data_IF_324402103758
#
_entry.id   IF_324402103758
#
_cell.length_a   1.000
_cell.length_b   1.000
_cell.length_c   1.000
_cell.angle_alpha   90.00
_cell.angle_beta   90.00
_cell.angle_gamma   90.00
#
_symmetry.space_group_name_H-M   'P 1'
#
loop_
_entity.id
_entity.type
_entity.pdbx_description
1 polymer ?
#
# COMPACT_ATOMS: atom_id res chain seq x y z
N UNK A 1 -14.17 -7.64 3.03
CA UNK A 1 -13.56 -8.80 1.46
C UNK A 1 -12.70 -10.13 1.57
N UNK A 2 -11.38 -9.94 2.20
CA UNK A 2 -10.16 -11.25 2.30
C UNK A 2 -11.46 -12.07 3.43
N UNK A 3 -11.57 -11.97 4.92
CA UNK A 3 -12.45 -12.62 5.29
C UNK A 3 -13.60 -13.56 4.74
N UNK A 4 -14.62 -13.12 3.84
CA UNK A 4 -15.24 -13.21 2.98
C UNK A 4 -14.27 -14.15 2.31
N UNK A 5 -14.11 -14.20 1.14
CA UNK A 5 -13.41 -14.67 0.05
C UNK A 5 -13.01 -16.12 1.13
N UNK A 6 -12.05 -16.18 1.68
CA UNK A 6 -11.46 -17.67 2.49
C UNK A 6 -12.39 -17.93 3.35
N UNK A 7 -13.79 -17.65 3.83
CA UNK A 7 -14.87 -18.76 4.24
C UNK A 7 -15.74 -19.06 3.56
N UNK A 8 -15.57 -18.75 2.14
CA UNK A 8 -16.08 -19.38 1.27
C UNK A 8 -15.16 -20.73 0.30
N UNK A 9 -13.99 -20.44 0.58
CA UNK A 9 -12.96 -21.16 0.33
C UNK A 9 -12.36 -20.89 -1.16
N UNK A 10 -12.13 -19.63 -0.99
CA UNK A 10 -11.08 -19.43 -1.99
C UNK A 10 -10.18 -18.37 -0.86
N UNK A 11 -8.92 -18.82 -0.82
CA UNK A 11 -7.92 -18.46 0.36
C UNK A 11 -7.05 -17.42 -0.83
N UNK A 12 -7.23 -16.06 0.48
CA UNK A 12 -6.92 -14.74 0.07
C UNK A 12 -5.15 -14.81 0.37
N UNK A 13 -4.23 -15.08 -0.53
CA UNK A 13 -2.44 -14.83 -0.07
C UNK A 13 -2.12 -14.06 0.38
N UNK A 14 -2.58 -12.70 -0.70
CA UNK A 14 -1.93 -11.27 -0.68
C UNK A 14 -3.36 -10.17 -1.21
N UNK A 15 -3.21 -9.38 -0.56
CA UNK A 15 -3.55 -7.95 -0.81
C UNK A 15 -3.07 -7.09 -0.55
N UNK A 16 -2.71 -6.31 -1.69
CA UNK A 16 -2.03 -4.91 -2.10
C UNK A 16 -3.59 -3.97 -1.85
N UNK A 17 -3.47 -2.63 -1.46
CA UNK A 17 -3.89 -1.58 -0.80
C UNK A 17 -3.27 -0.67 -1.22
N UNK A 18 -3.78 0.32 -2.36
CA UNK A 18 -3.16 1.61 -2.49
C UNK A 18 -3.75 2.76 -1.40
N UNK A 19 -2.59 3.73 -1.76
CA UNK A 19 -2.44 4.82 -0.61
C UNK A 19 -3.66 5.82 -0.55
N UNK A 20 -4.56 5.21 0.38
CA UNK A 20 -6.09 5.61 0.87
C UNK A 20 -6.05 6.99 0.67
N UNK A 21 -5.05 7.81 0.97
CA UNK A 21 -4.99 9.16 1.83
C UNK A 21 -3.95 10.26 1.30
N UNK A 22 -3.94 10.01 0.12
CA UNK A 22 -2.83 10.81 -1.17
C UNK A 22 -2.06 12.15 -0.16
N UNK A 23 -2.81 12.91 0.41
CA UNK A 23 -2.66 14.21 1.19
C UNK A 23 -2.12 13.65 2.46
N UNK A 24 -1.58 12.93 3.12
CA UNK A 24 -0.70 12.38 3.91
C UNK A 24 0.47 11.80 3.89
N UNK A 25 0.60 11.31 2.48
CA UNK A 25 2.08 10.87 2.18
C UNK A 25 2.77 11.83 1.20
N UNK A 26 3.40 12.40 2.07
CA UNK A 26 4.13 12.86 1.28
C UNK A 26 6.02 13.14 0.90
N UNK A 27 6.59 13.92 -0.39
CA UNK A 27 7.61 13.12 -0.80
C UNK A 27 8.44 14.39 0.24
N UNK A 28 9.34 13.70 1.35
CA UNK A 28 10.34 15.17 2.33
C UNK A 28 11.86 14.76 1.74
N UNK A 29 12.46 15.61 2.64
CA UNK A 29 14.25 15.93 2.48
C UNK A 29 14.14 15.80 3.81
N UNK A 30 15.20 14.65 4.28
CA UNK A 30 16.37 14.39 5.61
C UNK A 30 17.20 15.73 5.50
N UNK A 31 16.90 16.49 6.46
CA UNK A 31 17.63 17.69 6.62
C UNK A 31 18.83 17.04 7.58
N UNK A 32 18.77 16.62 8.62
CA UNK A 32 19.92 16.06 9.66
C UNK A 32 19.31 14.52 10.42
N UNK A 33 20.14 13.86 10.77
CA UNK A 33 20.10 13.14 11.45
C UNK A 33 21.23 12.74 12.36
N UNK A 34 20.49 12.95 13.76
CA UNK A 34 21.68 11.95 15.12
C UNK A 34 21.18 10.66 15.55
N UNK A 35 21.92 10.66 16.23
CA UNK A 35 21.82 9.30 17.59
C UNK A 35 20.51 9.59 18.23
N UNK A 36 19.80 8.56 18.78
CA UNK A 36 18.93 8.87 19.38
C UNK A 36 19.86 8.59 21.12
N UNK A 37 19.43 9.31 22.28
CA UNK A 37 20.27 9.81 23.40
C UNK A 37 19.94 8.25 23.94
N UNK A 38 19.09 7.70 23.88
CA UNK A 38 17.95 6.60 24.76
C UNK A 38 18.12 5.65 23.99
N UNK A 39 18.66 5.21 22.96
CA UNK A 39 18.01 3.76 22.06
C UNK A 39 19.08 4.09 21.08
N UNK A 40 20.13 2.30 20.87
CA UNK A 40 21.10 2.48 19.93
C UNK A 40 20.74 2.07 18.44
N UNK A 41 19.53 1.33 18.50
CA UNK A 41 18.82 1.45 16.98
C UNK A 41 18.25 2.53 16.45
N UNK A 42 17.95 3.60 16.97
CA UNK A 42 17.19 4.20 16.88
C UNK A 42 18.00 5.91 16.22
N UNK A 43 17.57 6.47 15.92
CA UNK A 43 17.77 8.00 15.07
C UNK A 43 16.52 9.05 15.13
N UNK A 44 17.16 10.28 15.40
CA UNK A 44 16.29 11.61 14.98
C UNK A 44 16.79 12.33 14.37
N UNK A 45 15.72 12.61 13.43
CA UNK A 45 15.85 12.68 11.97
C UNK A 45 14.90 14.34 11.85
N UNK A 46 15.42 15.03 11.45
CA UNK A 46 14.89 16.56 11.09
C UNK A 46 14.74 16.37 9.53
N UNK A 47 13.33 16.40 9.19
CA UNK A 47 12.89 16.17 7.93
C UNK A 47 12.08 17.67 7.15
N UNK A 48 12.22 17.74 5.91
CA UNK A 48 11.03 18.67 5.32
C UNK A 48 10.60 18.88 4.36
N UNK A 49 9.50 18.95 4.78
CA UNK A 49 8.67 18.85 3.02
C UNK A 49 8.90 19.98 2.18
N UNK A 50 9.64 20.57 2.71
CA UNK A 50 9.64 22.05 1.69
C UNK A 50 8.78 22.90 2.46
N UNK A 51 8.08 22.97 2.91
CA UNK A 51 7.22 24.27 4.13
C UNK A 51 7.79 23.89 5.33
N UNK A 52 7.43 22.69 5.81
CA UNK A 52 7.33 22.74 7.69
C UNK A 52 8.65 21.94 8.02
N UNK A 53 9.04 21.52 8.50
CA UNK A 53 10.19 21.13 9.73
C UNK A 53 9.17 19.69 10.69
N UNK A 54 9.58 18.59 10.66
CA UNK A 54 9.22 17.44 11.33
C UNK A 54 10.11 17.23 12.23
N UNK A 55 10.24 16.51 13.11
CA UNK A 55 11.42 15.57 13.87
C UNK A 55 10.75 14.10 14.09
N UNK A 56 11.83 13.38 13.55
CA UNK A 56 10.70 12.15 13.28
C UNK A 56 11.84 10.97 14.12
N UNK A 57 11.35 9.63 14.93
CA UNK A 57 12.23 9.15 15.38
C UNK A 57 12.03 7.88 14.08
N UNK A 58 13.19 7.27 13.72
CA UNK A 58 13.60 6.55 12.96
C UNK A 58 14.21 5.47 13.10
N UNK A 59 13.97 4.20 12.87
CA UNK A 59 14.80 2.56 13.46
C UNK A 59 15.56 2.40 11.75
N UNK A 60 15.09 2.57 10.85
CA UNK A 60 16.19 2.50 9.27
C UNK A 60 17.46 2.71 9.60
N UNK A 61 18.35 1.61 9.33
CA UNK A 61 19.55 1.51 9.06
C UNK A 61 20.50 2.38 7.87
N UNK A 62 19.35 2.75 6.60
CA UNK A 62 19.39 3.42 5.37
C UNK A 62 19.05 5.09 5.71
N UNK A 63 18.88 5.14 6.50
CA UNK A 63 18.32 6.94 6.49
C UNK A 63 19.85 7.41 6.97
N UNK A 64 19.77 8.73 6.05
CA UNK A 64 21.15 9.63 5.92
C UNK A 64 20.74 11.01 5.93
N UNK A 65 21.72 12.14 5.95
CA UNK A 65 21.32 13.25 5.98
C UNK A 65 21.37 13.44 3.66
N UNK A 66 20.38 14.29 3.48
CA UNK A 66 20.00 14.43 2.30
C UNK A 66 19.26 13.84 1.42
N UNK A 67 18.77 12.29 2.27
CA UNK A 67 17.95 11.50 1.51
C UNK A 67 16.60 12.45 1.23
N UNK A 68 15.70 11.54 0.08
CA UNK A 68 14.34 11.99 -0.48
C UNK A 68 13.54 10.81 0.00
N UNK A 69 13.10 11.00 1.05
CA UNK A 69 11.69 9.75 1.18
C UNK A 69 10.38 10.06 1.36
N UNK A 70 9.99 9.58 1.86
CA UNK A 70 8.25 9.36 1.73
C UNK A 70 7.85 9.77 3.67
N UNK A 71 7.50 10.73 4.08
CA UNK A 71 6.65 10.94 5.45
C UNK A 71 4.89 10.94 5.23
N UNK A 72 4.71 9.81 5.85
CA UNK A 72 3.47 9.84 6.92
C UNK A 72 3.01 10.91 7.77
N UNK A 73 2.62 11.93 7.49
CA UNK A 73 2.19 12.73 8.58
C UNK A 73 1.00 12.20 9.69
N UNK A 74 0.61 12.69 10.15
CA UNK A 74 -0.63 12.74 11.46
C UNK A 74 -1.61 12.27 10.91
N UNK A 75 -2.60 10.92 11.15
CA UNK A 75 -3.63 10.86 10.45
C UNK A 75 -3.68 10.12 9.28
N UNK A 76 -2.52 9.75 8.54
CA UNK A 76 -1.96 8.71 7.39
C UNK A 76 -2.61 7.35 8.15
N UNK A 77 -3.08 6.41 7.69
CA UNK A 77 -3.81 5.13 7.43
C UNK A 77 -2.36 4.11 6.89
N UNK A 78 -1.94 3.30 7.42
CA UNK A 78 -0.97 1.73 6.75
C UNK A 78 -0.97 0.90 6.76
N UNK A 79 -1.35 0.14 5.93
CA UNK A 79 -1.94 -1.34 5.58
C UNK A 79 -0.63 -2.01 6.22
N UNK A 80 -0.71 -2.76 7.24
CA UNK A 80 0.81 -3.77 6.95
C UNK A 80 -0.03 -5.29 6.41
N UNK A 81 1.01 -6.90 6.12
CA UNK A 81 0.31 -7.32 5.60
C UNK A 81 -0.89 -8.35 6.04
N UNK A 82 -1.52 -8.18 7.34
CA UNK A 82 -1.92 -8.86 8.50
C UNK A 82 -3.86 -7.77 7.76
N UNK A 83 -3.85 -7.42 7.11
CA UNK A 83 -4.29 -5.89 6.88
C UNK A 83 -5.03 -5.37 7.94
N UNK A 84 -4.23 -4.89 9.49
CA UNK A 84 -4.61 -4.04 10.67
C UNK A 84 -4.13 -2.79 9.96
N UNK A 85 -5.39 -1.94 10.21
CA UNK A 85 -5.01 -0.41 9.81
C UNK A 85 -4.04 -0.19 11.42
N UNK A 86 -3.04 0.63 10.69
CA UNK A 86 -1.85 1.56 12.08
C UNK A 86 -1.86 3.16 11.24
N UNK A 87 -2.83 3.47 12.25
CA UNK A 87 -2.96 5.12 12.69
C UNK A 87 -1.64 5.87 12.50
N UNK A 88 -0.99 6.46 11.81
CA UNK A 88 0.05 7.68 12.45
C UNK A 88 -0.46 8.60 13.72
N UNK A 89 -0.31 8.63 14.46
CA UNK A 89 0.06 10.07 15.45
C UNK A 89 1.29 10.02 16.27
N UNK A 90 1.68 11.44 16.46
CA UNK A 90 2.24 12.14 17.27
C UNK A 90 2.77 11.04 18.43
N UNK A 91 3.85 10.14 18.48
CA UNK A 91 4.02 9.98 19.58
C UNK A 91 5.77 10.24 20.12
N UNK A 92 5.83 10.00 21.66
CA UNK A 92 6.65 9.66 22.48
C UNK A 92 7.56 8.57 22.25
N UNK A 93 8.46 8.12 21.86
CA UNK A 93 9.37 7.09 21.43
C UNK A 93 10.52 7.05 22.54
N UNK A 94 10.57 6.91 23.42
CA UNK A 94 11.87 6.71 24.52
C UNK A 94 11.81 8.11 24.80
N UNK A 95 11.30 9.03 25.11
CA UNK A 95 11.42 10.41 25.59
C UNK A 95 11.04 11.68 24.27
N UNK A 96 12.05 11.55 22.99
CA UNK A 96 11.81 11.82 22.03
C UNK A 96 10.64 11.44 21.30
N UNK A 97 10.12 12.84 21.11
CA UNK A 97 8.62 13.41 20.55
C UNK A 97 8.78 13.02 18.08
N UNK A 98 7.38 11.86 18.00
CA UNK A 98 8.15 11.96 16.60
C UNK A 98 6.77 12.40 16.22
N UNK A 99 6.81 12.96 15.00
CA UNK A 99 5.77 14.07 14.50
C UNK A 99 5.45 13.38 12.86
N UNK A 100 5.46 11.84 13.02
CA UNK A 100 5.26 11.18 11.70
C UNK A 100 6.02 10.01 11.70
N UNK A 101 6.14 9.47 10.84
CA UNK A 101 6.70 8.01 10.18
C UNK A 101 7.70 8.42 8.76
N UNK A 102 8.96 8.01 9.04
CA UNK A 102 9.41 7.87 7.49
C UNK A 102 8.90 6.48 6.82
N UNK A 103 8.34 6.02 5.60
CA UNK A 103 7.87 4.82 5.34
C UNK A 103 8.80 3.62 4.49
N UNK A 104 8.65 3.00 4.32
CA UNK A 104 9.26 1.94 3.99
C UNK A 104 8.52 1.61 2.30
N UNK A 105 8.96 0.94 1.83
CA UNK A 105 8.20 0.28 0.33
C UNK A 105 6.76 -0.50 0.53
N UNK A 106 7.40 -1.74 1.51
CA UNK A 106 6.55 -1.62 2.04
C UNK A 106 5.23 -1.54 2.50
N UNK A 107 5.33 -0.67 3.42
CA UNK A 107 4.24 0.85 4.34
C UNK A 107 3.51 1.15 3.03
N UNK A 108 4.65 1.88 2.27
CA UNK A 108 3.29 1.80 1.34
C UNK A 108 2.89 1.37 -0.25
N UNK A 109 3.12 -0.03 0.26
CA UNK A 109 2.31 -0.78 -0.82
C UNK A 109 2.88 -1.09 -2.47
N UNK A 110 4.40 -0.55 -2.30
CA UNK A 110 4.85 -0.48 -3.55
C UNK A 110 5.85 -1.86 -3.51
N UNK A 111 6.14 -2.71 -3.18
CA UNK A 111 6.67 -4.08 -2.56
C UNK A 111 6.23 -4.61 -2.15
N UNK A 112 6.54 -6.09 -1.50
CA UNK A 112 6.25 -6.97 -0.40
C UNK A 112 6.93 -7.18 0.39
N UNK A 113 8.02 -6.48 0.22
CA UNK A 113 9.42 -6.86 1.77
C UNK A 113 10.05 -5.40 0.96
N UNK A 114 10.49 -4.72 2.39
CA UNK A 114 11.84 -3.90 2.19
C UNK A 114 12.64 -4.17 3.69
N UNK A 115 14.08 -3.49 3.67
CA UNK A 115 15.10 -3.47 4.53
C UNK A 115 15.08 -2.44 4.93
N UNK A 116 14.42 -1.05 4.93
CA UNK A 116 14.62 0.10 5.29
C UNK A 116 13.84 0.88 4.79
N UNK A 117 14.05 2.25 5.03
CA UNK A 117 12.77 3.09 4.55
C UNK A 117 12.87 3.43 3.02
N UNK A 118 12.03 4.29 2.07
CA UNK A 118 11.95 4.22 0.73
C UNK A 118 13.04 5.21 0.35
N UNK A 119 13.93 4.68 -0.62
CA UNK A 119 14.43 5.95 -1.58
C UNK A 119 14.73 6.73 -2.31
N UNK A 120 14.28 7.41 -3.00
CA UNK A 120 14.05 8.23 -3.77
C UNK A 120 14.65 9.22 -4.60
N UNK A 121 15.12 8.85 -6.23
CA UNK A 121 15.71 10.00 -6.56
C UNK A 121 15.59 11.71 -6.91
N UNK A 122 16.23 12.33 -7.20
CA UNK A 122 15.63 13.65 -7.96
C UNK A 122 14.64 14.06 -8.50
N UNK A 123 13.92 13.12 -9.10
CA UNK A 123 12.66 13.36 -10.03
C UNK A 123 11.54 13.45 -9.19
N UNK A 124 11.51 13.11 -7.92
CA UNK A 124 10.58 13.42 -6.95
C UNK A 124 10.97 14.90 -6.49
N UNK A 125 9.48 15.60 -6.58
CA UNK A 125 9.63 16.73 -6.10
C UNK A 125 9.54 16.96 -4.25
N UNK A 126 9.91 17.54 -3.18
CA UNK A 126 10.07 17.31 -2.29
C UNK A 126 8.83 18.54 -2.00
N UNK A 127 7.79 18.16 -1.23
CA UNK A 127 6.20 19.05 -0.54
C UNK A 127 5.11 18.29 -1.55
N UNK A 128 5.60 17.39 -2.40
CA UNK A 128 4.44 16.67 -3.03
C UNK A 128 3.98 15.79 -2.32
N UNK A 129 2.76 15.62 -3.07
CA UNK A 129 1.86 13.92 -2.69
C UNK A 129 2.57 12.80 -2.94
N UNK A 130 2.77 11.66 -2.53
CA UNK A 130 4.10 10.36 -2.79
C UNK A 130 2.78 10.33 -4.04
N UNK A 131 1.49 10.05 -3.97
CA UNK A 131 0.49 9.56 -5.02
C UNK A 131 0.68 10.02 -6.25
N UNK A 132 1.52 11.49 -6.60
CA UNK A 132 1.67 12.11 -7.71
C UNK A 132 2.20 10.84 -8.48
N UNK A 133 2.96 10.29 -7.91
CA UNK A 133 4.33 9.34 -8.93
C UNK A 133 4.25 7.82 -8.78
N UNK A 134 2.66 7.74 -8.28
CA UNK A 134 2.29 6.28 -8.03
C UNK A 134 1.37 6.03 -8.75
N UNK A 135 0.96 5.01 -9.32
CA UNK A 135 -0.05 5.17 -10.44
C UNK A 135 -1.72 5.01 -9.34
N UNK A 136 -2.68 4.98 -9.82
CA UNK A 136 -4.08 5.05 -9.09
C UNK A 136 -4.20 3.63 -9.12
N UNK A 137 -3.99 2.62 -8.42
CA UNK A 137 -3.92 0.95 -8.63
C UNK A 137 -5.25 1.01 -7.76
N UNK A 138 -6.33 0.21 -8.32
CA UNK A 138 -6.88 -0.73 -7.93
C UNK A 138 -6.72 -1.73 -6.39
N UNK A 139 -7.34 -1.85 -5.81
CA UNK A 139 -7.17 -3.18 -4.58
C UNK A 139 -6.95 -4.10 -4.94
N UNK A 140 -5.52 -4.68 -5.39
CA UNK A 140 -4.83 -5.90 -5.85
C UNK A 140 -5.30 -7.16 -5.06
N UNK A 141 -6.02 -8.52 -5.48
CA UNK A 141 -5.95 -9.30 -4.23
C UNK A 141 -5.83 -10.59 -4.87
N UNK A 142 -4.82 -11.54 -4.34
CA UNK A 142 -4.36 -12.77 -4.85
C UNK A 142 -5.07 -13.89 -4.36
N UNK A 143 -5.83 -14.55 -4.64
CA UNK A 143 -5.93 -15.80 -4.41
C UNK A 143 -5.92 -16.82 -4.98
N UNK A 144 -5.85 -18.11 -3.62
CA UNK A 144 -5.45 -19.88 -4.42
C UNK A 144 -6.54 -19.87 -4.76
N UNK A 145 -6.35 -20.61 -5.87
CA UNK A 145 -7.53 -22.05 -6.48
C UNK A 145 -7.14 -22.68 -6.67
N UNK A 146 -8.04 -23.72 -5.62
CA UNK A 146 -7.58 -25.26 -5.60
C UNK A 146 -7.96 -25.69 -6.55
N UNK A 147 -7.52 -26.62 -7.30
CA UNK A 147 -7.75 -27.57 -8.62
C UNK A 147 -9.59 -28.12 -9.02
N UNK A 148 -10.55 -28.34 -7.33
CA UNK A 148 -11.39 -28.44 -7.77
C UNK A 148 -12.50 -27.45 -7.98
N UNK A 149 -11.86 -26.23 -7.63
CA UNK A 149 -12.76 -24.68 -7.84
C UNK A 149 -12.45 -23.74 -9.12
N UNK A 150 -12.00 -24.05 -10.46
CA UNK A 150 -11.94 -24.17 -11.51
C UNK A 150 -13.11 -23.21 -12.15
N UNK A 151 -14.30 -23.23 -11.57
CA UNK A 151 -15.93 -22.47 -11.54
C UNK A 151 -15.11 -21.28 -11.09
N UNK A 152 -14.12 -20.81 -10.46
CA UNK A 152 -13.55 -19.42 -9.95
C UNK A 152 -12.36 -18.82 -10.54
N UNK A 153 -11.87 -19.73 -11.46
CA UNK A 153 -10.56 -19.33 -11.91
C UNK A 153 -10.84 -17.95 -12.82
N UNK A 154 -12.14 -17.36 -12.80
CA UNK A 154 -12.56 -16.08 -13.57
C UNK A 154 -13.26 -15.30 -12.65
N UNK A 155 -13.28 -14.01 -12.58
CA UNK A 155 -14.26 -12.53 -11.97
C UNK A 155 -15.41 -13.50 -12.07
N UNK A 156 -15.87 -13.68 -12.93
CA UNK A 156 -17.51 -13.63 -12.87
C UNK A 156 -17.63 -14.95 -11.81
N UNK A 157 -16.94 -16.21 -11.61
CA UNK A 157 -17.17 -17.35 -10.84
C UNK A 157 -16.55 -16.53 -9.40
N UNK A 158 -16.06 -15.66 -9.30
CA UNK A 158 -15.74 -15.32 -7.58
C UNK A 158 -16.88 -14.39 -7.62
N UNK A 159 -17.42 -13.43 -8.27
CA UNK A 159 -18.66 -12.35 -7.88
C UNK A 159 -20.29 -13.18 -8.18
N UNK A 160 -20.24 -14.26 -8.44
CA UNK A 160 -21.35 -15.30 -8.35
C UNK A 160 -20.95 -16.02 -6.93
N UNK A 161 -20.18 -16.06 -6.27
CA UNK A 161 -19.61 -16.90 -4.92
C UNK A 161 -19.93 -16.23 -3.82
N UNK A 162 -19.26 -14.69 -4.35
CA UNK A 162 -19.56 -13.20 -3.22
C UNK A 162 -21.18 -13.13 -3.22
N UNK A 163 -21.86 -13.35 -4.68
CA UNK A 163 -23.29 -13.16 -4.57
C UNK A 163 -24.05 -14.20 -4.00
N UNK A 164 -23.44 -15.19 -4.06
CA UNK A 164 -24.27 -16.50 -2.82
C UNK A 164 -24.28 -16.32 -1.61
N UNK A 165 -23.19 -15.79 -1.15
CA UNK A 165 -22.68 -15.62 0.37
C UNK A 165 -23.68 -14.51 0.69
N UNK A 166 -24.32 -13.58 -0.32
CA UNK A 166 -24.78 -12.44 0.68
C UNK A 166 -24.11 -10.94 0.12
N UNK A 167 -23.18 -11.57 -0.15
CA UNK A 167 -22.16 -9.73 -0.25
C UNK A 167 -22.11 -9.91 -1.80
N UNK A 168 -22.82 -8.49 -2.09
CA UNK A 168 -23.40 -7.53 -3.04
C UNK A 168 -24.43 -8.49 -4.02
N UNK A 169 -24.66 -8.12 -5.22
CA UNK A 169 -25.82 -8.40 -5.97
C UNK A 169 -25.23 -8.69 -7.42
N UNK A 170 -25.16 -10.21 -7.87
CA UNK A 170 -24.09 -10.22 -9.36
C UNK A 170 -25.05 -9.43 -10.56
N UNK A 171 -24.05 -8.83 -11.00
CA UNK A 171 -24.85 -8.25 -12.72
C UNK A 171 -24.50 -9.22 -13.92
N UNK A 172 -25.68 -9.12 -14.32
CA UNK A 172 -25.79 -10.22 -15.53
C UNK A 172 -24.31 -9.41 -16.63
N UNK A 173 -24.43 -10.58 -17.46
CA UNK A 173 -23.14 -10.33 -18.30
C UNK A 173 -23.91 -10.34 -19.34
N UNK A 174 -23.80 -8.50 -20.24
CA UNK A 174 -24.27 -8.40 -21.03
C UNK A 174 -23.26 -8.61 -22.46
N UNK A 175 -23.81 -9.98 -23.19
CA UNK A 175 -23.09 -10.49 -24.38
C UNK A 175 -23.44 -9.80 -25.42
N UNK A 176 -22.56 -9.21 -26.08
CA UNK A 176 -22.33 -8.62 -27.60
C UNK A 176 -23.19 -9.90 -28.76
N UNK A 177 -24.19 -9.70 -29.67
CA UNK A 177 -24.43 -10.70 -30.84
C UNK A 177 -23.05 -10.36 -31.18
N UNK A 178 -21.99 -11.72 -31.73
CA UNK A 178 -20.75 -11.46 -32.68
C UNK A 178 -21.63 -11.70 -33.71
N UNK A 179 -22.07 -11.33 -34.56
CA UNK A 179 -22.10 -11.36 -36.43
C UNK A 179 -21.10 -11.90 -36.83
N UNK A 180 -20.67 -13.49 -37.16
CA UNK A 180 -20.15 -13.85 -37.90
C UNK A 180 -20.25 -13.38 -39.46
N UNK A 181 -19.04 -12.92 -40.07
CA UNK A 181 -18.85 -12.32 -40.90
C UNK A 181 -18.06 -13.43 -42.34
N UNK A 182 -17.83 -14.32 -41.67
CA UNK A 182 -16.90 -15.47 -42.17
C UNK A 182 -17.60 -17.20 -42.61
N UNK A 183 -17.80 -17.35 -43.39
CA UNK A 183 -18.45 -19.03 -42.90
C UNK A 183 -17.09 -19.86 -42.81
N UNK A 184 -17.43 -21.28 -41.60
CA UNK A 184 -16.44 -21.54 -41.52
C UNK A 184 -16.00 -22.61 -42.81
N UNK A 185 -14.64 -22.64 -42.40
CA UNK A 185 -14.03 -23.40 -43.82
C UNK A 185 -13.41 -25.03 -43.17
N UNK A 186 -13.98 -25.45 -41.55
CA UNK A 186 -14.42 -26.33 -41.11
C UNK A 186 -15.38 -27.29 -41.42
N UNK A 187 -15.84 -28.23 -42.06
CA UNK A 187 -16.59 -29.08 -42.57
C UNK A 187 -17.06 -30.26 -41.34
#
# INVERSE_FOLDING_TARGET
>A
LSHKLTSIGLEVENIKIPITDPDKFIVCKVIKVEKHPNADKLKVCDVSDGTDNYNIVCGAENVKNGLITVLAKEGAIIYNQTEKEFKISKSKIRGIQSNGMLCSEEELGTEEKSTGIIELNDSYQVGKSFSDYVSDEDVEVEIAITPNRVDCAGVYGIARDLSASGLGKLKELKLEDIKSTQKSIIK
#
